data_IF_033646773489
#
_entry.id   IF_033646773489
#
_cell.length_a   1.000
_cell.length_b   1.000
_cell.length_c   1.000
_cell.angle_alpha   90.00
_cell.angle_beta   90.00
_cell.angle_gamma   90.00
#
_symmetry.space_group_name_H-M   'P 1'
#
loop_
_entity.id
_entity.type
_entity.pdbx_description
1 polymer ?
#
# COMPACT_ATOMS: atom_id res chain seq x y z
N UNK A 1 19.56 -22.64 -17.74
CA UNK A 1 18.96 -21.71 -17.44
C UNK A 1 19.03 -21.22 -15.56
N UNK A 2 19.03 -20.43 -15.27
CA UNK A 2 18.47 -20.03 -14.03
C UNK A 2 17.03 -20.50 -13.91
N UNK A 3 16.79 -21.30 -12.70
CA UNK A 3 15.60 -21.77 -12.19
C UNK A 3 14.51 -20.25 -12.15
N UNK A 4 13.19 -20.69 -12.43
CA UNK A 4 12.57 -19.63 -12.48
C UNK A 4 11.93 -19.40 -10.73
N UNK A 5 11.53 -18.40 -10.57
CA UNK A 5 11.14 -17.98 -8.95
C UNK A 5 9.47 -18.79 -8.90
N UNK A 6 9.15 -19.55 -8.54
CA UNK A 6 7.99 -19.88 -8.48
C UNK A 6 7.01 -19.41 -7.24
N UNK A 7 5.76 -18.67 -7.61
CA UNK A 7 4.96 -17.40 -7.12
C UNK A 7 3.63 -18.25 -6.81
N UNK A 8 2.86 -18.54 -5.72
CA UNK A 8 1.62 -18.64 -5.22
C UNK A 8 1.06 -17.33 -5.07
N UNK A 9 0.45 -17.11 -5.73
CA UNK A 9 -1.31 -15.99 -5.07
C UNK A 9 -2.09 -15.90 -4.27
N UNK A 10 -2.55 -15.42 -2.83
CA UNK A 10 -3.46 -15.70 -2.04
C UNK A 10 -4.11 -14.50 -2.57
N UNK A 11 -5.53 -14.95 -3.09
CA UNK A 11 -6.52 -13.62 -3.52
C UNK A 11 -6.27 -13.18 -5.08
N UNK A 12 -6.95 -13.24 -5.73
CA UNK A 12 -6.99 -13.22 -7.12
C UNK A 12 -7.92 -12.20 -8.08
N UNK A 13 -8.35 -11.40 -6.92
CA UNK A 13 -9.43 -10.03 -7.06
C UNK A 13 -8.61 -9.04 -7.99
N UNK A 14 -9.18 -7.54 -7.96
CA UNK A 14 -8.89 -6.34 -8.56
C UNK A 14 -6.93 -6.27 -8.50
N UNK A 15 -6.51 -6.10 -7.25
CA UNK A 15 -5.15 -5.45 -7.35
C UNK A 15 -4.24 -6.81 -7.49
N UNK A 16 -5.08 -8.20 -6.92
CA UNK A 16 -4.39 -9.36 -7.86
C UNK A 16 -3.98 -9.18 -9.47
N UNK A 17 -5.11 -9.09 -10.33
CA UNK A 17 -5.05 -8.72 -11.49
C UNK A 17 -3.98 -7.50 -11.74
N UNK A 18 -3.72 -6.89 -11.21
CA UNK A 18 -2.54 -5.43 -11.67
C UNK A 18 -1.43 -6.37 -11.57
N UNK A 19 -0.98 -6.90 -10.21
CA UNK A 19 0.28 -7.64 -10.08
C UNK A 19 0.37 -9.00 -11.19
N UNK A 20 -0.79 -9.14 -11.42
CA UNK A 20 -0.32 -10.38 -12.66
C UNK A 20 -0.15 -10.08 -13.88
N UNK A 21 -0.71 -8.78 -14.56
CA UNK A 21 -0.12 -7.68 -15.73
C UNK A 21 1.16 -7.61 -15.34
N UNK A 22 2.07 -7.29 -14.39
CA UNK A 22 3.54 -7.31 -14.31
C UNK A 22 4.15 -8.79 -14.21
N UNK A 23 3.85 -9.40 -13.69
CA UNK A 23 4.31 -11.02 -13.35
C UNK A 23 4.45 -11.42 -15.03
N UNK A 24 3.75 -11.48 -15.69
CA UNK A 24 3.75 -11.67 -17.09
C UNK A 24 4.95 -10.86 -17.91
N UNK A 25 5.61 -9.76 -17.54
CA UNK A 25 6.66 -9.13 -18.54
C UNK A 25 7.48 -10.00 -17.71
N UNK A 26 7.78 -10.56 -16.43
CA UNK A 26 9.22 -10.92 -16.17
C UNK A 26 9.37 -12.43 -15.98
N UNK A 27 10.38 -12.80 -16.96
CA UNK A 27 11.16 -14.16 -17.33
C UNK A 27 11.34 -14.80 -16.45
N UNK A 28 12.13 -14.31 -15.17
CA UNK A 28 12.40 -14.91 -14.17
C UNK A 28 11.22 -15.57 -13.04
N UNK A 29 10.03 -15.11 -13.11
CA UNK A 29 8.62 -15.42 -12.71
C UNK A 29 8.06 -16.64 -13.16
N UNK A 30 6.82 -17.54 -12.41
CA UNK A 30 6.28 -18.82 -12.67
C UNK A 30 5.29 -18.48 -11.57
N UNK A 31 4.02 -18.24 -12.23
CA UNK A 31 3.15 -18.17 -11.35
C UNK A 31 2.38 -19.47 -11.26
N UNK A 32 2.87 -20.26 -10.50
CA UNK A 32 2.49 -21.94 -10.68
C UNK A 32 0.93 -22.22 -9.53
N UNK A 33 1.08 -21.49 -8.49
CA UNK A 33 -0.52 -21.85 -7.62
C UNK A 33 -1.21 -19.96 -6.93
N UNK A 34 -2.51 -20.68 -7.31
CA UNK A 34 -3.28 -19.32 -7.36
C UNK A 34 -4.78 -19.88 -6.31
N UNK A 35 -4.74 -18.79 -5.67
CA UNK A 35 -5.62 -19.51 -4.52
C UNK A 35 -7.39 -18.54 -4.12
N UNK A 36 -8.27 -18.40 -4.18
CA UNK A 36 -9.36 -17.58 -3.89
C UNK A 36 -10.66 -18.46 -3.65
N UNK A 37 -11.22 -17.63 -3.25
CA UNK A 37 -12.69 -17.95 -2.19
C UNK A 37 -14.06 -18.02 -3.67
N UNK A 38 -13.86 -17.73 -4.42
CA UNK A 38 -14.58 -17.00 -5.93
C UNK A 38 -13.93 -18.06 -6.73
N UNK A 39 -14.63 -18.82 -6.97
CA UNK A 39 -14.19 -19.99 -8.30
C UNK A 39 -14.06 -19.12 -9.67
N UNK A 40 -14.66 -18.22 -9.66
CA UNK A 40 -14.82 -17.60 -11.37
C UNK A 40 -13.33 -16.85 -11.41
N UNK A 41 -12.90 -16.14 -10.14
CA UNK A 41 -11.36 -15.33 -10.04
C UNK A 41 -10.18 -16.51 -10.15
N UNK A 42 -10.34 -17.50 -9.10
CA UNK A 42 -9.33 -18.72 -9.23
C UNK A 42 -9.64 -19.34 -10.99
N UNK A 43 -10.57 -19.48 -11.49
CA UNK A 43 -10.55 -20.46 -12.94
C UNK A 43 -9.67 -19.72 -13.89
N UNK A 44 -9.92 -18.01 -13.40
CA UNK A 44 -9.45 -17.23 -14.29
C UNK A 44 -7.69 -17.18 -14.55
N UNK A 45 -7.63 -16.73 -13.14
CA UNK A 45 -5.92 -16.50 -13.14
C UNK A 45 -5.53 -18.12 -13.05
N UNK A 46 -5.98 -19.04 -12.81
CA UNK A 46 -5.79 -20.68 -13.18
C UNK A 46 -4.96 -20.88 -14.95
N UNK A 47 -6.00 -20.44 -15.50
CA UNK A 47 -6.11 -20.11 -17.08
C UNK A 47 -5.26 -19.44 -17.94
N UNK A 48 -4.83 -17.95 -16.86
CA UNK A 48 -3.96 -17.15 -17.42
C UNK A 48 -2.60 -17.60 -17.16
N UNK A 49 -2.29 -18.48 -16.26
CA UNK A 49 -0.95 -18.41 -15.77
C UNK A 49 -1.03 -20.36 -16.52
N UNK A 50 -1.39 -21.13 -16.89
CA UNK A 50 -1.37 -22.22 -16.59
C UNK A 50 -1.09 -23.01 -14.71
N UNK A 51 -1.89 -22.49 -14.04
CA UNK A 51 -1.13 -22.10 -12.71
C UNK A 51 -2.00 -23.33 -11.80
N UNK A 52 -2.06 -24.19 -10.75
CA UNK A 52 -2.76 -25.28 -9.92
C UNK A 52 -3.54 -24.18 -8.93
N UNK A 53 -5.05 -24.38 -9.70
CA UNK A 53 -6.30 -23.58 -9.09
C UNK A 53 -6.54 -24.30 -7.20
N UNK A 54 -6.53 -23.49 -6.01
CA UNK A 54 -6.83 -24.01 -4.72
C UNK A 54 -8.41 -22.72 -4.11
N UNK A 55 -8.95 -23.42 -3.64
CA UNK A 55 -9.98 -22.57 -2.54
C UNK A 55 -9.32 -22.27 -1.24
N UNK A 56 -8.51 -23.06 -0.65
CA UNK A 56 -7.96 -23.11 0.60
C UNK A 56 -6.58 -22.52 0.62
N UNK A 57 -5.65 -21.57 0.86
CA UNK A 57 -4.27 -21.31 0.87
C UNK A 57 -3.61 -22.37 1.73
N UNK A 58 -4.27 -23.36 2.61
CA UNK A 58 -3.74 -24.12 3.98
C UNK A 58 -2.78 -25.04 2.72
N UNK A 59 -4.13 -25.74 1.71
CA UNK A 59 -3.79 -26.18 0.98
C UNK A 59 -2.97 -26.01 0.03
N UNK A 60 -2.91 -25.28 -0.82
CA UNK A 60 -1.83 -24.77 -1.66
C UNK A 60 -0.31 -24.48 -0.76
N UNK A 61 -0.48 -23.93 0.50
CA UNK A 61 0.64 -24.11 0.77
C UNK A 61 1.18 -25.60 1.25
N UNK A 62 0.79 -26.28 1.35
CA UNK A 62 0.85 -27.81 1.96
C UNK A 62 1.37 -28.45 0.15
N UNK A 63 0.83 -28.27 -0.77
CA UNK A 63 0.99 -29.34 -1.45
C UNK A 63 2.05 -28.39 -2.60
N UNK A 64 2.36 -27.19 -2.45
CA UNK A 64 3.12 -26.46 -3.38
C UNK A 64 4.25 -26.33 -3.14
N UNK A 65 5.43 -26.52 -3.66
CA UNK A 65 6.32 -25.70 -3.81
C UNK A 65 6.86 -24.40 -3.93
N UNK A 66 6.55 -23.92 -2.96
CA UNK A 66 6.85 -21.82 -3.49
C UNK A 66 7.87 -21.19 -3.08
N UNK A 67 8.36 -20.68 -3.85
CA UNK A 67 9.47 -19.62 -3.29
C UNK A 67 9.25 -18.16 -2.54
N UNK A 68 8.00 -17.69 -3.17
CA UNK A 68 7.32 -16.51 -2.79
C UNK A 68 6.00 -16.94 -2.82
N UNK A 69 5.16 -16.01 -1.84
CA UNK A 69 3.64 -15.76 -2.06
C UNK A 69 3.44 -14.29 -1.85
N UNK A 70 2.37 -13.96 -2.77
CA UNK A 70 1.72 -12.80 -2.89
C UNK A 70 0.29 -12.92 -2.17
N UNK A 71 -0.06 -11.81 -0.44
CA UNK A 71 -1.29 -12.06 -0.41
C UNK A 71 -2.09 -10.49 -1.05
N UNK A 72 -2.76 -10.77 -1.47
CA UNK A 72 -3.80 -9.71 -2.45
C UNK A 72 -5.09 -9.95 -1.76
N UNK A 73 -5.89 -10.46 -0.43
CA UNK A 73 -6.96 -10.19 0.39
C UNK A 73 -7.32 -9.23 1.02
N UNK A 74 -8.67 -9.13 1.10
CA UNK A 74 -8.96 -7.89 1.81
C UNK A 74 -8.28 -7.42 3.66
N UNK A 75 -7.97 -6.87 3.86
CA UNK A 75 -7.46 -6.90 5.15
C UNK A 75 -8.10 -7.45 6.49
N UNK A 76 -9.51 -7.50 6.51
CA UNK A 76 -9.63 -8.74 7.77
C UNK A 76 -10.03 -10.32 7.33
N UNK A 77 -9.50 -10.17 6.25
CA UNK A 77 -9.36 -11.66 5.50
C UNK A 77 -8.22 -12.50 6.34
N UNK A 78 -6.68 -11.39 6.58
CA UNK A 78 -5.60 -11.84 6.91
C UNK A 78 -5.51 -13.00 8.32
N UNK A 79 -5.50 -14.26 8.11
CA UNK A 79 -6.26 -14.88 9.18
C UNK A 79 -4.86 -16.32 8.91
N UNK A 80 -3.38 -15.32 9.38
CA UNK A 80 -2.73 -16.65 9.39
C UNK A 80 -1.56 -16.99 8.42
N UNK A 81 -2.04 -16.45 6.74
CA UNK A 81 -1.81 -16.74 5.38
C UNK A 81 0.01 -16.99 5.57
N UNK A 82 -0.05 -15.63 6.12
CA UNK A 82 1.83 -15.22 5.84
C UNK A 82 2.72 -15.81 6.87
N UNK A 83 1.94 -16.36 8.19
CA UNK A 83 2.81 -16.78 9.38
C UNK A 83 2.47 -18.25 8.28
N UNK A 84 2.30 -19.00 8.05
CA UNK A 84 1.95 -20.24 7.42
C UNK A 84 3.24 -20.11 5.98
N UNK A 85 2.96 -19.55 5.19
CA UNK A 85 4.32 -18.87 4.17
C UNK A 85 5.51 -18.70 4.80
N UNK A 86 5.45 -18.21 5.83
CA UNK A 86 6.98 -17.46 5.98
C UNK A 86 7.78 -19.48 7.23
N UNK A 87 6.68 -20.14 7.78
CA UNK A 87 6.57 -21.68 7.84
C UNK A 87 6.99 -22.53 6.99
N UNK A 88 6.68 -22.06 5.94
CA UNK A 88 6.99 -23.21 4.93
C UNK A 88 8.44 -22.24 3.94
N UNK A 89 8.87 -21.25 4.71
CA UNK A 89 9.85 -20.51 3.96
C UNK A 89 10.06 -20.22 2.60
N UNK A 90 8.96 -19.44 2.37
CA UNK A 90 8.24 -18.93 1.35
C UNK A 90 8.68 -17.37 1.25
N UNK A 91 9.32 -16.79 0.74
CA UNK A 91 9.08 -14.59 0.05
C UNK A 91 7.91 -14.33 0.62
N UNK A 92 7.83 -13.35 0.82
CA UNK A 92 6.34 -12.71 0.78
C UNK A 92 6.27 -11.33 0.29
N UNK A 93 4.77 -11.44 -0.63
CA UNK A 93 4.93 -9.77 -1.20
C UNK A 93 3.29 -9.86 0.14
N UNK A 94 2.78 -8.89 0.58
CA UNK A 94 1.68 -8.32 0.70
C UNK A 94 1.36 -7.17 0.65
N UNK A 95 -0.32 -7.13 0.13
CA UNK A 95 -0.87 -5.66 -0.38
C UNK A 95 -0.90 -5.05 1.17
N UNK A 96 -1.48 -3.46 1.08
CA UNK A 96 -1.14 -2.83 2.19
C UNK A 96 -3.09 -3.02 1.91
N UNK A 97 -3.54 -3.01 3.67
CA UNK A 97 -3.10 -2.50 4.94
C UNK A 97 -2.28 -4.16 5.32
N UNK A 98 -0.91 -4.03 5.56
CA UNK A 98 -0.15 -5.31 5.85
C UNK A 98 -0.79 -6.55 7.08
N UNK A 99 -1.50 -5.22 7.77
CA UNK A 99 -2.63 -5.61 8.75
C UNK A 99 -3.24 -4.75 9.57
N UNK A 100 -4.12 -5.44 10.23
CA UNK A 100 -5.65 -4.51 10.97
C UNK A 100 -5.23 -4.37 12.68
N UNK A 101 -3.88 -5.03 12.56
CA UNK A 101 -3.43 -4.94 14.21
C UNK A 101 -1.89 -5.09 14.19
N UNK A 102 -1.01 -4.11 15.33
CA UNK A 102 0.60 -4.30 15.78
C UNK A 102 1.26 -5.65 15.92
N UNK A 103 0.01 -6.60 16.96
CA UNK A 103 0.53 -7.59 17.62
C UNK A 103 0.38 -8.58 16.17
N UNK A 104 -0.51 -8.87 15.15
CA UNK A 104 0.11 -9.30 14.08
C UNK A 104 0.94 -8.69 12.76
N UNK A 105 0.97 -7.66 12.74
CA UNK A 105 2.20 -7.16 11.84
C UNK A 105 3.86 -7.78 12.46
N UNK A 106 3.76 -7.43 13.83
CA UNK A 106 5.02 -7.96 14.48
C UNK A 106 5.43 -9.24 14.99
N UNK A 107 4.21 -10.58 14.86
CA UNK A 107 4.52 -11.87 14.76
C UNK A 107 5.15 -12.03 13.13
N UNK A 108 4.13 -11.54 12.16
CA UNK A 108 4.71 -11.66 10.41
C UNK A 108 6.31 -11.04 10.56
N UNK A 109 6.70 -9.79 11.12
CA UNK A 109 8.44 -9.17 11.10
C UNK A 109 9.15 -10.02 11.64
N UNK A 110 8.50 -10.19 12.72
CA UNK A 110 9.05 -11.49 13.71
C UNK A 110 9.67 -12.72 12.95
N UNK A 111 8.84 -13.37 12.42
CA UNK A 111 8.85 -14.43 11.44
C UNK A 111 10.04 -14.59 10.31
N UNK A 112 9.46 -13.29 9.41
CA UNK A 112 10.41 -12.90 8.21
C UNK A 112 12.03 -12.35 8.65
N UNK A 113 12.31 -12.12 9.71
CA UNK A 113 13.35 -11.84 10.57
C UNK A 113 14.42 -13.05 10.43
N UNK A 114 13.75 -13.94 11.56
CA UNK A 114 14.01 -14.91 11.98
C UNK A 114 14.64 -16.57 11.21
N UNK A 115 13.96 -16.14 9.93
CA UNK A 115 14.30 -17.03 8.52
C UNK A 115 14.83 -16.01 7.75
N UNK A 116 15.60 -15.26 8.00
CA UNK A 116 15.97 -14.09 6.45
C UNK A 116 15.46 -14.02 5.60
N UNK A 117 13.97 -14.27 5.31
CA UNK A 117 13.04 -14.30 4.22
C UNK A 117 12.82 -12.66 3.65
N UNK A 118 12.82 -12.69 1.97
CA UNK A 118 12.65 -11.44 1.34
C UNK A 118 11.32 -10.76 1.91
N UNK A 119 11.15 -9.86 1.92
CA UNK A 119 9.66 -9.31 2.34
C UNK A 119 9.47 -7.74 1.25
N UNK A 120 8.25 -7.93 0.69
CA UNK A 120 7.56 -6.79 0.79
C UNK A 120 6.44 -6.30 0.89
N UNK A 121 6.03 -4.78 1.14
CA UNK A 121 4.73 -4.81 1.07
C UNK A 121 3.90 -3.76 -0.31
N UNK A 122 2.80 -3.47 -0.50
CA UNK A 122 1.96 -3.27 -1.37
C UNK A 122 1.96 -1.38 -1.38
N UNK A 123 3.16 -0.73 -1.27
CA UNK A 123 3.19 0.90 -1.44
C UNK A 123 4.40 1.21 -2.62
N UNK A 124 3.40 1.10 -3.41
CA UNK A 124 4.27 1.33 -4.90
C UNK A 124 4.39 2.90 -4.94
N UNK A 125 4.16 3.92 -4.36
CA UNK A 125 4.51 4.80 -4.71
C UNK A 125 5.66 5.47 -4.70
N UNK A 126 6.51 4.50 -3.49
CA UNK A 126 7.71 4.84 -3.40
C UNK A 126 8.49 4.46 -4.63
N UNK A 127 8.31 3.48 -5.70
CA UNK A 127 8.95 3.39 -7.07
C UNK A 127 8.72 3.94 -8.03
N UNK A 128 7.75 5.28 -8.01
CA UNK A 128 7.42 6.05 -9.21
C UNK A 128 8.58 7.09 -9.34
N UNK A 129 9.17 7.16 -10.83
CA UNK A 129 10.12 7.59 -11.60
C UNK A 129 10.74 8.57 -11.00
N UNK A 130 10.16 9.55 -10.62
CA UNK A 130 10.12 11.15 -9.80
C UNK A 130 10.51 11.10 -8.22
N UNK A 131 10.37 10.20 -7.88
CA UNK A 131 10.43 10.25 -6.37
C UNK A 131 12.04 10.29 -5.96
N UNK A 132 13.11 9.76 -6.62
CA UNK A 132 14.58 9.61 -6.15
C UNK A 132 14.62 11.57 -6.22
N UNK A 133 14.23 11.92 -7.85
CA UNK A 133 14.65 13.25 -7.65
C UNK A 133 13.88 14.40 -7.08
N UNK A 134 12.51 14.41 -6.50
CA UNK A 134 11.90 14.71 -5.21
C UNK A 134 12.54 14.73 -4.15
N UNK A 135 13.31 13.86 -3.68
CA UNK A 135 13.98 13.16 -2.42
C UNK A 135 14.87 14.16 -2.31
N UNK A 136 15.96 13.92 -3.70
CA UNK A 136 17.24 14.73 -3.48
C UNK A 136 16.81 16.15 -3.32
N UNK A 137 15.84 16.63 -3.62
CA UNK A 137 15.76 17.96 -3.72
C UNK A 137 15.23 18.31 -2.23
N UNK A 138 14.18 17.76 -1.43
CA UNK A 138 14.19 17.67 -0.08
C UNK A 138 15.61 17.48 0.79
N UNK A 139 16.10 16.42 0.20
CA UNK A 139 17.68 16.57 1.09
C UNK A 139 18.27 17.88 1.29
N UNK A 140 17.97 18.64 0.47
CA UNK A 140 18.58 19.96 0.24
C UNK A 140 18.19 21.05 0.84
N UNK A 141 16.78 21.04 1.04
CA UNK A 141 16.15 21.87 1.83
C UNK A 141 15.93 22.13 3.39
N UNK A 142 16.06 23.69 4.10
CA UNK A 142 15.28 23.39 5.07
C UNK A 142 13.68 24.09 5.51
N UNK A 143 13.40 21.87 5.65
CA UNK A 143 12.17 22.10 5.40
C UNK A 143 11.44 22.72 7.13
N UNK A 144 9.99 23.70 6.80
CA UNK A 144 9.54 23.88 7.96
C UNK A 144 8.37 23.56 8.28
N UNK A 145 7.46 22.29 7.27
CA UNK A 145 6.18 22.30 7.64
C UNK A 145 5.80 21.54 6.48
N UNK A 146 5.22 19.89 6.46
CA UNK A 146 4.50 19.84 5.57
C UNK A 146 3.07 19.55 5.78
N UNK A 147 2.08 19.19 4.61
CA UNK A 147 0.27 18.54 4.85
C UNK A 147 0.65 17.51 3.65
N UNK A 148 -0.43 16.72 4.59
CA UNK A 148 -0.42 15.20 3.17
C UNK A 148 -1.73 14.96 3.35
N UNK A 149 -2.64 14.70 2.60
CA UNK A 149 -3.81 14.45 2.17
C UNK A 149 -4.70 13.34 1.36
N UNK A 150 -5.54 12.90 2.13
CA UNK A 150 -6.18 11.97 0.90
C UNK A 150 -7.69 12.15 1.39
N UNK A 151 -8.49 13.02 0.47
CA UNK A 151 -9.79 12.80 0.16
C UNK A 151 -10.36 12.58 -0.38
N UNK A 152 -11.40 12.06 -0.75
CA UNK A 152 -12.17 11.67 -2.15
C UNK A 152 -13.54 10.95 -1.64
N UNK A 153 -14.18 10.42 -2.44
CA UNK A 153 -15.81 10.35 -2.18
C UNK A 153 -15.70 8.95 -1.36
N UNK A 154 -16.73 8.28 -0.70
CA UNK A 154 -17.30 7.28 -0.66
C UNK A 154 -16.28 6.06 -1.62
N UNK A 155 -16.00 5.07 -0.67
CA UNK A 155 -15.75 3.16 -1.40
C UNK A 155 -16.78 3.03 -1.53
N UNK A 156 -16.90 1.99 -3.33
CA UNK A 156 -17.65 1.45 -3.59
C UNK A 156 -17.85 0.30 -2.71
N UNK A 157 -16.47 -0.80 -2.41
CA UNK A 157 -16.35 -2.02 -1.79
C UNK A 157 -16.88 -1.73 -0.88
N UNK A 158 -17.84 -2.86 -0.08
CA UNK A 158 -18.58 -3.03 1.20
C UNK A 158 -17.58 -2.90 2.83
N UNK A 159 -16.46 -3.80 1.88
CA UNK A 159 -15.64 -4.02 3.10
C UNK A 159 -14.83 -2.98 3.86
N UNK A 160 -14.74 -1.28 3.04
CA UNK A 160 -14.45 -0.80 2.93
C UNK A 160 -14.83 0.28 4.07
N UNK A 161 -16.49 -0.09 4.30
CA UNK A 161 -16.96 0.57 4.99
C UNK A 161 -17.26 0.59 6.29
N UNK A 162 -16.68 -0.69 6.79
CA UNK A 162 -16.62 -1.03 8.04
C UNK A 162 -15.37 -0.96 8.64
N UNK A 163 -14.97 -0.69 10.16
CA UNK A 163 -13.99 -0.66 10.58
C UNK A 163 -13.50 -1.82 11.14
N UNK A 164 -14.01 -2.68 11.04
CA UNK A 164 -13.63 -4.29 11.85
C UNK A 164 -12.73 -4.72 10.27
N UNK A 165 -13.34 -4.45 9.25
CA UNK A 165 -13.01 -5.39 7.98
C UNK A 165 -11.77 -4.12 7.12
N UNK A 166 -11.80 -2.92 7.28
CA UNK A 166 -10.60 -2.40 6.82
C UNK A 166 -9.53 -1.20 7.59
N UNK A 167 -10.20 -0.93 8.93
CA UNK A 167 -9.21 -0.43 9.90
C UNK A 167 -9.38 1.14 9.80
N UNK A 168 -10.13 1.63 8.77
CA UNK A 168 -10.54 2.90 8.49
C UNK A 168 -9.90 3.43 7.32
N UNK A 169 -10.18 4.73 7.17
CA UNK A 169 -9.56 5.83 6.10
C UNK A 169 -8.19 5.82 6.09
N UNK A 170 -7.65 6.56 7.26
CA UNK A 170 -6.67 6.43 7.39
C UNK A 170 -5.46 5.00 7.07
N UNK A 171 -6.06 4.27 7.86
CA UNK A 171 -5.52 2.73 7.42
C UNK A 171 -5.66 2.05 5.99
N UNK A 172 -6.65 1.88 5.66
CA UNK A 172 -7.04 1.55 4.14
C UNK A 172 -6.27 2.45 3.55
N UNK A 173 -6.27 3.70 2.73
CA UNK A 173 -6.71 4.44 1.82
C UNK A 173 -5.39 5.69 2.08
N UNK A 174 -5.49 6.39 3.18
CA UNK A 174 -4.42 7.32 3.42
C UNK A 174 -3.32 6.56 3.94
N UNK A 175 -2.95 5.29 4.11
CA UNK A 175 -2.08 4.93 4.82
C UNK A 175 -0.63 5.19 3.75
N UNK A 176 -0.53 5.26 1.95
CA UNK A 176 0.22 6.03 1.22
C UNK A 176 0.70 7.05 1.66
N UNK A 177 0.04 7.98 1.61
CA UNK A 177 0.62 9.38 2.31
C UNK A 177 1.56 9.05 3.63
N UNK A 178 0.84 8.55 4.36
CA UNK A 178 1.17 8.17 5.51
C UNK A 178 2.85 7.36 6.03
N UNK A 179 2.80 6.68 4.40
CA UNK A 179 4.11 5.69 4.34
C UNK A 179 4.88 6.61 3.56
N UNK A 180 4.34 7.31 2.52
CA UNK A 180 5.60 8.21 1.55
C UNK A 180 5.89 9.50 2.71
N UNK A 181 5.40 10.05 3.47
CA UNK A 181 6.08 11.04 4.50
C UNK A 181 6.88 10.37 5.33
N UNK A 182 6.79 8.90 5.84
CA UNK A 182 7.86 8.09 6.26
C UNK A 182 8.99 7.81 5.78
N UNK A 183 9.02 7.94 4.22
CA UNK A 183 10.10 7.78 3.29
C UNK A 183 10.61 8.67 2.65
N UNK A 184 10.17 10.15 2.66
CA UNK A 184 10.36 11.45 2.64
C UNK A 184 11.30 11.71 4.05
N UNK A 185 10.69 11.71 4.88
CA UNK A 185 10.99 12.48 6.11
C UNK A 185 11.54 11.78 7.38
N UNK A 186 12.01 10.26 7.47
CA UNK A 186 12.09 9.69 8.49
C UNK A 186 11.06 9.22 9.00
N UNK A 187 11.56 8.54 10.58
CA UNK A 187 10.54 8.42 11.45
C UNK A 187 9.83 8.82 12.20
N UNK A 188 9.08 8.67 12.75
CA UNK A 188 7.89 9.30 13.04
C UNK A 188 7.76 9.07 14.91
N UNK A 189 8.14 10.29 15.86
CA UNK A 189 8.04 9.89 17.68
C UNK A 189 7.08 9.67 18.26
N UNK A 190 6.37 11.14 17.45
CA UNK A 190 4.64 11.81 18.08
C UNK A 190 4.08 11.63 17.29
N UNK A 191 2.38 11.64 17.76
CA UNK A 191 1.09 11.36 16.70
C UNK A 191 0.16 11.99 17.64
N UNK A 192 -0.13 12.75 17.31
CA UNK A 192 -1.98 13.02 17.89
C UNK A 192 -3.11 13.30 16.47
N UNK A 193 -4.25 12.32 16.31
CA UNK A 193 -5.02 12.33 15.97
C UNK A 193 -6.51 12.54 16.27
N UNK A 194 -7.05 13.18 15.59
CA UNK A 194 -8.68 13.51 15.96
C UNK A 194 -9.83 13.20 14.71
N UNK A 195 -10.98 12.16 15.16
CA UNK A 195 -11.57 11.93 13.72
C UNK A 195 -12.68 12.48 13.89
N UNK A 196 -13.47 12.58 13.35
CA UNK A 196 -15.15 12.66 12.79
C UNK A 196 -16.00 12.03 12.12
N UNK A 197 -17.23 12.03 12.90
CA UNK A 197 -18.34 11.17 12.22
C UNK A 197 -19.77 12.04 11.71
N UNK A 198 -20.54 11.52 11.24
CA UNK A 198 -21.91 12.44 11.13
C UNK A 198 -21.79 12.79 10.01
N UNK A 199 -21.50 12.91 8.49
CA UNK A 199 -21.30 13.40 7.56
C UNK A 199 -22.25 12.66 6.52
N UNK A 200 -21.47 11.05 6.88
CA UNK A 200 -22.32 9.96 5.78
C UNK A 200 -23.01 9.09 6.85
N UNK A 201 -24.25 9.51 7.40
CA UNK A 201 -24.69 9.47 8.12
C UNK A 201 -25.46 8.30 7.44
N UNK A 202 -26.48 8.81 6.32
CA UNK A 202 -27.25 8.25 5.36
C UNK A 202 -26.58 6.97 4.71
N UNK A 203 -25.36 6.25 4.73
CA UNK A 203 -24.56 5.36 4.03
C UNK A 203 -24.20 4.29 4.60
N UNK A 204 -25.26 3.20 4.02
CA UNK A 204 -25.56 1.76 4.77
C UNK A 204 -24.32 1.11 5.13
N UNK A 205 -24.82 0.71 6.80
CA UNK A 205 -23.25 -0.20 6.93
C UNK A 205 -22.34 0.33 6.97
N UNK A 206 -22.00 1.72 7.38
CA UNK A 206 -20.64 2.80 7.55
C UNK A 206 -20.68 2.88 8.90
N UNK A 207 -19.21 2.80 9.01
CA UNK A 207 -19.22 3.13 10.88
C UNK A 207 -17.56 3.54 11.05
N UNK A 208 -16.88 3.53 10.17
CA UNK A 208 -15.50 4.48 9.88
C UNK A 208 -15.66 5.58 10.18
N UNK A 209 -14.31 6.59 10.24
CA UNK A 209 -14.52 8.18 10.40
C UNK A 209 -14.89 8.78 9.20
N UNK A 210 -15.48 9.55 8.70
CA UNK A 210 -15.73 10.58 7.44
C UNK A 210 -14.53 11.06 7.31
N UNK A 211 -13.80 11.70 7.98
CA UNK A 211 -12.89 12.51 7.86
C UNK A 211 -12.01 12.25 9.54
N UNK A 212 -10.18 12.24 9.24
CA UNK A 212 -9.66 12.71 10.19
C UNK A 212 -8.34 13.38 9.83
N UNK A 213 -7.72 14.10 10.82
CA UNK A 213 -6.56 15.04 11.02
C UNK A 213 -5.28 13.87 11.75
N UNK A 214 -4.21 14.18 11.38
CA UNK A 214 -3.30 13.37 12.46
C UNK A 214 -1.51 14.57 12.26
N UNK A 215 -1.22 14.83 13.04
CA UNK A 215 -0.67 15.10 13.42
C UNK A 215 0.77 14.91 13.98
N UNK A 216 2.02 14.84 13.43
CA UNK A 216 2.94 14.15 13.51
C UNK A 216 4.33 14.88 13.76
N UNK A 217 5.12 14.37 14.84
CA UNK A 217 6.48 15.32 14.81
C UNK A 217 7.42 14.14 14.79
N UNK A 218 8.49 14.18 13.65
CA UNK A 218 9.44 13.43 13.12
C UNK A 218 10.81 13.18 14.09
N UNK A 219 11.60 12.38 14.01
CA UNK A 219 12.70 12.49 14.99
C UNK A 219 14.24 13.63 14.73
N UNK A 220 13.66 14.47 13.42
CA UNK A 220 14.17 15.52 12.72
C UNK A 220 13.81 16.39 13.69
N UNK A 221 12.63 16.78 14.45
CA UNK A 221 11.96 17.51 14.64
C UNK A 221 10.60 18.01 14.31
N UNK A 222 11.15 17.43 12.44
CA UNK A 222 9.90 18.13 11.55
C UNK A 222 8.38 18.22 12.14
N UNK A 223 7.60 18.95 11.89
CA UNK A 223 6.37 18.64 12.09
C UNK A 223 5.53 18.40 10.73
N UNK A 224 4.59 17.60 10.35
CA UNK A 224 3.67 17.35 9.69
C UNK A 224 2.28 17.39 9.81
N UNK A 225 1.75 17.32 9.28
CA UNK A 225 -0.19 17.15 9.31
C UNK A 225 -0.61 16.31 8.12
N UNK A 226 -1.53 14.98 8.30
CA UNK A 226 -1.88 14.24 6.90
C UNK A 226 -3.53 13.97 7.59
N UNK A 227 -4.54 14.51 6.45
CA UNK A 227 -5.79 14.28 6.57
C UNK A 227 -6.17 13.88 5.94
N UNK A 228 -7.45 12.73 6.10
CA UNK A 228 -8.16 11.96 5.44
C UNK A 228 -9.64 12.22 5.33
N UNK A 229 -10.40 11.71 4.33
CA UNK A 229 -11.85 11.64 4.41
C UNK A 229 -12.36 11.43 2.76
N UNK A 230 -13.03 10.75 3.45
CA UNK A 230 -14.15 9.85 2.16
C UNK A 230 -15.66 10.51 1.99
N UNK A 231 -15.90 11.59 2.28
CA UNK A 231 -17.01 12.31 1.95
C UNK A 231 -17.07 13.27 0.61
N UNK A 232 -16.05 13.85 -0.17
CA UNK A 232 -16.03 14.72 -0.65
C UNK A 232 -17.17 13.82 -2.20
N UNK A 233 -18.40 14.33 -2.44
CA UNK A 233 -18.94 14.36 -3.66
C UNK A 233 -18.44 14.83 -4.82
N UNK A 234 -17.88 15.72 -5.03
CA UNK A 234 -17.51 16.52 -6.07
C UNK A 234 -16.06 16.93 -6.43
N UNK A 235 -15.33 15.62 -5.83
CA UNK A 235 -13.89 15.33 -6.39
C UNK A 235 -12.71 14.81 -4.81
N UNK A 236 -12.22 14.66 -6.05
CA UNK A 236 -11.04 14.37 -4.51
C UNK A 236 -9.56 15.39 -4.39
N UNK A 237 -8.82 15.02 -3.26
CA UNK A 237 -7.43 15.38 -4.10
C UNK A 237 -6.86 14.70 -2.60
N UNK A 238 -4.99 14.17 -3.73
CA UNK A 238 -4.57 13.08 -2.58
C UNK A 238 -2.78 13.65 -3.02
N UNK A 239 -2.29 13.42 -1.80
CA UNK A 239 -0.86 14.19 -2.47
C UNK A 239 -0.34 14.84 -0.96
N UNK A 240 0.89 15.31 -1.18
CA UNK A 240 1.94 16.04 -0.04
C UNK A 240 2.13 17.79 -0.40
N UNK A 241 1.96 18.70 0.24
CA UNK A 241 2.15 19.54 -0.04
C UNK A 241 3.58 20.11 1.72
N UNK A 242 4.58 20.16 0.68
CA UNK A 242 6.15 20.76 1.43
C UNK A 242 6.66 22.13 1.37
N UNK A 243 6.50 22.76 2.71
CA UNK A 243 7.08 23.96 3.15
C UNK A 243 8.49 24.48 3.35
N UNK A 244 8.68 24.39 2.77
CA UNK A 244 10.93 24.92 2.75
C UNK A 244 11.29 26.30 3.15
N UNK A 245 11.99 26.93 3.51
CA UNK A 245 12.75 28.39 3.69
C UNK A 245 12.51 28.92 2.50
N UNK A 246 13.12 27.97 1.15
CA UNK A 246 13.51 28.81 -0.15
C UNK A 246 13.20 28.48 -1.04
N UNK A 247 11.78 27.37 -1.03
CA UNK A 247 10.88 27.14 -2.22
C UNK A 247 9.94 26.36 -1.66
N UNK A 248 8.99 25.42 -2.00
CA UNK A 248 7.80 24.44 -1.87
C UNK A 248 7.79 22.83 -2.96
N UNK A 249 7.59 22.18 -2.70
CA UNK A 249 6.81 21.11 -3.19
C UNK A 249 6.09 20.51 -3.06
N UNK A 250 5.18 20.46 -4.42
CA UNK A 250 3.70 19.64 -4.47
C UNK A 250 3.45 18.57 -4.90
N UNK A 251 3.55 17.30 -4.24
CA UNK A 251 3.43 16.13 -4.58
C UNK A 251 1.81 16.01 -4.85
N UNK A 252 1.51 15.08 -6.41
CA UNK A 252 0.23 14.97 -6.57
C UNK A 252 0.28 13.65 -6.96
N UNK A 253 0.19 12.60 -5.76
CA UNK A 253 0.52 11.07 -5.81
C UNK A 253 -0.70 10.20 -7.50
N UNK A 254 0.57 9.38 -8.16
CA UNK A 254 -0.30 9.47 -9.20
C UNK A 254 -0.10 10.38 -10.83
N UNK A 255 0.29 11.48 -9.87
CA UNK A 255 0.42 12.95 -10.87
C UNK A 255 1.86 13.30 -11.14
N UNK A 256 2.40 13.29 -10.50
CA UNK A 256 4.15 14.15 -10.50
C UNK A 256 4.25 14.94 -9.13
N UNK A 257 5.41 15.26 -9.85
CA UNK A 257 5.25 16.98 -7.98
C UNK A 257 5.72 18.07 -8.97
N UNK A 258 5.57 19.24 -8.44
CA UNK A 258 6.09 20.56 -8.83
C UNK A 258 6.79 21.24 -7.87
N UNK A 259 8.05 21.44 -8.53
CA UNK A 259 8.93 22.32 -7.12
C UNK A 259 8.28 24.03 -7.93
N UNK A 260 8.72 24.76 -6.42
CA UNK A 260 8.63 26.18 -6.99
C UNK A 260 9.57 27.03 -5.74
N UNK A 261 10.26 27.75 -6.23
CA UNK A 261 11.82 28.79 -6.13
C UNK A 261 11.05 30.02 -6.58
N UNK A 262 12.11 31.05 -5.61
CA UNK A 262 11.86 32.70 -6.11
C UNK A 262 11.93 33.01 -7.64
N UNK A 263 12.75 31.91 -8.19
CA UNK A 263 13.02 32.25 -9.85
C UNK A 263 12.66 31.16 -10.64
N UNK A 264 12.41 29.53 -10.16
CA UNK A 264 12.36 28.15 -10.95
C UNK A 264 11.00 27.85 -10.36
N UNK A 265 10.87 27.17 -11.61
CA UNK A 265 9.54 26.23 -11.99
C UNK A 265 10.05 24.90 -12.31
N UNK A 266 9.85 23.74 -11.37
CA UNK A 266 10.13 22.64 -12.25
C UNK A 266 8.83 21.64 -11.72
N UNK A 267 8.44 21.46 -13.06
CA UNK A 267 7.40 20.22 -12.95
C UNK A 267 7.52 18.89 -13.35
N UNK A 268 6.92 17.82 -12.98
CA UNK A 268 7.59 16.59 -13.58
C UNK A 268 6.09 15.47 -13.62
N UNK A 269 5.88 15.22 -14.40
CA UNK A 269 4.88 14.10 -14.36
C UNK A 269 5.54 12.09 -14.32
N UNK A 270 4.58 11.23 -13.95
CA UNK A 270 5.16 10.06 -13.94
C UNK A 270 5.07 9.49 -15.12
N UNK A 271 6.12 8.88 -15.56
CA UNK A 271 5.93 8.16 -16.91
C UNK A 271 6.57 6.60 -16.94
N UNK A 272 6.65 6.36 -15.46
CA UNK A 272 6.15 4.17 -15.30
C UNK A 272 4.70 4.55 -15.12
N UNK A 273 4.49 3.11 -15.33
CA UNK A 273 3.11 2.27 -14.46
C UNK A 273 3.82 2.06 -12.67
N UNK A 274 2.67 1.73 -12.10
CA UNK A 274 2.89 1.28 -10.89
C UNK A 274 3.46 0.14 -10.36
N UNK A 275 4.00 -0.41 -11.46
CA UNK A 275 4.66 -2.29 -10.96
C UNK A 275 6.04 -2.02 -11.10
N UNK A 276 6.75 -0.88 -11.22
CA UNK A 276 8.54 -1.25 -11.32
C UNK A 276 8.75 -1.33 -10.52
N UNK A 277 7.88 -1.65 -8.90
CA UNK A 277 8.75 -1.76 -7.49
C UNK A 277 8.74 -3.70 -7.11
N UNK A 278 7.62 -4.53 -8.86
CA UNK A 278 7.60 -5.83 -8.28
C UNK A 278 8.87 -6.18 -9.22
#
# INVERSE_FOLDING_TARGET
>A
MADKVRVGFVGCGGIANFHFGHMEKIEAVDVTAVCDLVDERVKKASERFDATPYEDYRVMLEKEELDAVYVCVEPSAHDGMELLAIEKGCHLFVEKPVALSMDYANKVNAGLKAKGLINGAGFQDRYLDFVPRMKAWLDMQDIGFFNGYWVGGMPGVWWWRRRETCGGQAVEQTIHTFDMARYLFGEVVAVQAMGRRGIMDDVENYDTEDASAVTMTFESGLIGTIYSGCFSGCGGKNGIDVFCKNGRLEYTERGGFKITEKNMTIEAKTGNDYGQGE
#
